data_IF_990663500175
#
_entry.id   IF_990663500175
#
_cell.length_a   1.000
_cell.length_b   1.000
_cell.length_c   1.000
_cell.angle_alpha   90.00
_cell.angle_beta   90.00
_cell.angle_gamma   90.00
#
_symmetry.space_group_name_H-M   'P 1'
#
loop_
_entity.id
_entity.type
_entity.pdbx_description
1 polymer ?
#
# COMPACT_ATOMS: atom_id res chain seq x y z
N UNK A 1 1.54 -9.91 10.68
CA UNK A 1 0.57 -8.89 10.27
C UNK A 1 -0.84 -8.97 11.24
N UNK A 2 -1.03 -8.08 11.58
CA UNK A 2 -2.74 -7.38 12.85
C UNK A 2 -3.47 -8.11 12.14
N UNK A 3 -3.94 -9.25 12.53
CA UNK A 3 -5.14 -9.82 12.13
C UNK A 3 -6.51 -8.62 11.75
N UNK A 4 -6.91 -7.45 12.42
CA UNK A 4 -7.67 -6.65 11.89
C UNK A 4 -6.98 -6.03 10.53
N UNK A 5 -6.06 -6.01 10.09
CA UNK A 5 -5.49 -5.41 8.63
C UNK A 5 -6.44 -6.09 7.60
N UNK A 6 -5.36 -7.25 8.09
CA UNK A 6 -5.87 -8.94 7.16
C UNK A 6 -7.36 -8.85 6.97
N UNK A 7 -8.36 -8.76 8.16
CA UNK A 7 -9.78 -8.54 7.93
C UNK A 7 -10.13 -7.90 6.83
N UNK A 8 -9.87 -6.62 7.21
CA UNK A 8 -10.29 -4.91 6.55
C UNK A 8 -9.52 -5.22 4.97
N UNK A 9 -8.60 -6.22 4.79
CA UNK A 9 -7.98 -6.03 3.17
C UNK A 9 -9.11 -7.74 2.75
N UNK A 10 -9.36 -8.37 3.29
CA UNK A 10 -10.24 -9.30 2.72
C UNK A 10 -11.52 -9.32 2.22
N UNK A 11 -12.08 -8.20 3.15
CA UNK A 11 -13.43 -7.50 3.22
C UNK A 11 -13.75 -6.79 1.87
N UNK A 12 -12.68 -6.04 1.57
CA UNK A 12 -13.09 -5.25 0.30
C UNK A 12 -11.44 -5.52 -0.54
N UNK A 13 -11.03 -5.81 -1.51
CA UNK A 13 -10.32 -6.57 -2.16
C UNK A 13 -10.03 -4.93 -3.02
N UNK A 14 -10.22 -3.66 -2.52
CA UNK A 14 -10.15 -2.35 -3.38
C UNK A 14 -9.35 -1.45 -2.23
N UNK A 15 -8.01 -0.63 -2.52
CA UNK A 15 -7.79 0.12 -1.87
C UNK A 15 -7.67 1.28 -2.93
N UNK A 16 -8.15 2.23 -2.26
CA UNK A 16 -8.32 3.72 -2.51
C UNK A 16 -6.77 4.36 -2.39
N UNK A 17 -6.18 4.65 -3.55
CA UNK A 17 -4.75 5.05 -3.07
C UNK A 17 -4.71 7.38 -3.56
N UNK A 18 -4.93 7.69 -2.71
CA UNK A 18 -5.42 9.14 -2.74
C UNK A 18 -3.93 9.88 -3.31
N UNK A 19 -3.99 10.55 -4.36
CA UNK A 19 -2.76 11.60 -4.09
C UNK A 19 -2.86 13.19 -4.05
N UNK A 20 -4.31 13.25 -3.69
CA UNK A 20 -4.83 14.43 -3.46
C UNK A 20 -5.71 14.76 -2.99
N UNK A 21 -6.28 15.94 -2.48
CA UNK A 21 -7.31 16.51 -1.01
C UNK A 21 -8.23 16.07 -1.76
N UNK A 22 -8.64 15.84 -3.00
CA UNK A 22 -10.08 15.71 -3.51
C UNK A 22 -10.76 14.36 -3.14
N UNK A 23 -9.48 13.30 -3.84
CA UNK A 23 -9.16 11.87 -3.86
C UNK A 23 -9.72 11.84 -2.30
N UNK A 24 -8.85 12.55 -1.42
CA UNK A 24 -8.69 12.08 -0.29
C UNK A 24 -10.62 12.20 0.57
N UNK A 25 -11.00 13.47 0.25
CA UNK A 25 -12.49 13.71 0.92
C UNK A 25 -13.57 12.49 0.55
N UNK A 26 -13.44 11.81 -1.07
CA UNK A 26 -14.16 11.32 -1.85
C UNK A 26 -14.17 9.91 -1.24
N UNK A 27 -12.84 9.47 -1.03
CA UNK A 27 -12.46 8.13 -0.39
C UNK A 27 -13.32 7.71 0.96
N UNK A 28 -13.36 9.18 1.78
CA UNK A 28 -13.50 9.13 2.69
C UNK A 28 -14.74 8.61 3.64
N UNK A 29 -15.82 9.46 2.20
CA UNK A 29 -17.01 9.01 2.05
C UNK A 29 -18.10 7.78 1.74
N UNK A 30 -16.98 6.92 1.48
CA UNK A 30 -17.41 5.60 0.30
C UNK A 30 -16.75 4.93 1.77
N UNK A 31 -18.38 3.76 2.06
CA UNK A 31 -18.50 3.01 3.21
C UNK A 31 -17.43 1.84 2.79
N UNK A 32 -17.65 1.47 1.30
CA UNK A 32 -16.96 -0.39 1.28
C UNK A 32 -15.18 0.64 0.98
N UNK A 33 -14.76 1.28 1.02
CA UNK A 33 -13.45 1.62 1.07
C UNK A 33 -12.57 1.31 2.29
N UNK A 34 -12.16 0.22 2.77
CA UNK A 34 -11.71 0.23 4.55
C UNK A 34 -9.97 0.56 4.50
N UNK A 35 -8.82 0.31 3.72
CA UNK A 35 -8.02 0.53 3.30
C UNK A 35 -7.84 2.01 2.38
N UNK A 36 -6.92 2.69 3.03
CA UNK A 36 -6.55 4.15 2.17
C UNK A 36 -4.99 4.19 2.44
N UNK A 37 -4.66 4.39 0.76
CA UNK A 37 -2.86 4.47 0.98
C UNK A 37 -2.73 6.21 0.52
N UNK A 38 -2.07 6.39 1.28
CA UNK A 38 -1.70 8.32 1.02
C UNK A 38 -0.42 8.38 0.27
N UNK A 39 -0.41 8.89 -0.75
CA UNK A 39 0.54 8.59 -1.60
C UNK A 39 1.10 10.51 -2.00
N UNK A 40 0.72 11.49 -1.08
CA UNK A 40 0.82 12.93 -1.22
C UNK A 40 0.97 13.78 0.30
N UNK A 41 1.31 14.68 0.75
CA UNK A 41 1.32 16.00 1.60
C UNK A 41 2.96 15.78 2.22
N UNK A 42 2.80 16.56 3.05
CA UNK A 42 4.12 17.22 3.71
C UNK A 42 4.27 16.76 4.78
N UNK A 43 5.33 17.14 5.66
CA UNK A 43 5.57 16.65 7.54
C UNK A 43 4.71 17.37 8.14
N UNK A 44 4.07 18.51 7.32
CA UNK A 44 3.41 19.42 8.51
C UNK A 44 2.19 19.24 8.30
N UNK A 45 1.53 18.92 7.41
CA UNK A 45 -0.10 18.06 7.08
C UNK A 45 -0.66 17.01 7.35
N UNK A 46 0.40 16.31 6.85
CA UNK A 46 0.73 14.19 6.92
C UNK A 46 -0.37 14.08 8.45
N UNK A 47 -0.29 14.76 9.35
CA UNK A 47 -0.94 14.02 10.83
C UNK A 47 -2.77 14.25 10.77
N UNK A 48 -2.59 15.59 9.82
CA UNK A 48 -4.12 15.98 9.69
C UNK A 48 -4.72 15.07 8.44
N UNK A 49 -4.19 14.58 7.55
CA UNK A 49 -4.23 14.10 6.43
C UNK A 49 -4.95 12.25 7.32
N UNK A 50 -3.97 12.22 7.39
CA UNK A 50 -3.68 10.55 8.77
C UNK A 50 -5.23 10.57 9.50
N UNK A 51 -5.68 11.95 10.01
CA UNK A 51 -6.44 11.83 10.90
C UNK A 51 -8.13 12.26 10.31
N UNK A 52 -7.95 12.64 9.10
CA UNK A 52 -9.48 12.45 8.36
C UNK A 52 -9.34 10.73 7.78
N UNK A 53 -8.52 10.28 7.10
CA UNK A 53 -8.71 9.09 7.09
C UNK A 53 -9.44 8.35 8.37
N UNK A 54 -8.93 8.17 9.53
CA UNK A 54 -9.14 7.59 10.94
C UNK A 54 -10.63 8.15 11.30
N UNK A 55 -11.20 9.60 10.83
CA UNK A 55 -12.01 10.07 11.52
C UNK A 55 -13.03 9.42 10.52
N UNK A 56 -13.13 8.73 9.50
CA UNK A 56 -13.72 7.77 8.44
C UNK A 56 -13.72 6.32 8.73
N UNK A 57 -12.93 5.80 9.67
CA UNK A 57 -13.24 4.80 10.62
C UNK A 57 -12.18 3.73 9.44
N UNK A 58 -10.94 4.28 8.54
CA UNK A 58 -10.77 3.50 7.41
C UNK A 58 -9.18 3.15 8.09
N UNK A 59 -8.04 2.13 7.33
CA UNK A 59 -7.01 2.11 8.18
C UNK A 59 -5.87 3.57 6.83
N UNK A 60 -5.43 3.93 7.66
CA UNK A 60 -4.28 4.65 6.98
C UNK A 60 -2.97 4.05 6.98
N UNK A 61 -2.71 4.06 5.63
CA UNK A 61 -1.12 3.39 5.51
C UNK A 61 -0.12 4.43 4.41
N UNK A 62 0.68 5.25 4.76
CA UNK A 62 1.74 6.33 4.60
C UNK A 62 2.59 5.88 3.36
N UNK A 63 2.23 6.06 2.66
CA UNK A 63 3.59 6.22 1.51
C UNK A 63 4.92 7.17 1.93
N UNK A 64 5.44 6.64 2.54
CA UNK A 64 6.90 7.78 3.27
C UNK A 64 7.56 8.48 2.40
N UNK A 65 8.16 7.48 1.04
CA UNK A 65 8.98 8.22 -0.10
C UNK A 65 8.22 9.40 -0.29
N UNK A 66 6.78 9.51 -0.56
CA UNK A 66 6.03 11.01 -1.14
C UNK A 66 5.63 11.53 -0.23
N UNK A 67 6.35 11.70 0.61
CA UNK A 67 5.61 12.84 2.07
C UNK A 67 6.83 13.76 2.02
N UNK A 68 6.83 15.32 1.11
CA UNK A 68 7.26 15.81 1.06
C UNK A 68 8.31 16.81 2.80
N UNK A 69 9.41 16.73 2.70
CA UNK A 69 10.08 17.21 4.31
C UNK A 69 10.52 15.68 4.68
N UNK A 70 10.05 14.66 4.37
CA UNK A 70 10.25 13.44 4.98
C UNK A 70 11.57 12.70 4.23
N UNK A 71 12.86 12.36 4.32
CA UNK A 71 14.06 11.70 4.04
C UNK A 71 13.87 10.25 4.34
N UNK A 72 14.69 9.95 3.03
CA UNK A 72 14.90 8.33 3.06
C UNK A 72 15.58 7.77 4.28
N UNK A 73 15.24 8.13 5.55
CA UNK A 73 16.02 7.67 7.10
C UNK A 73 15.27 6.81 7.65
N UNK A 74 15.26 6.21 9.08
CA UNK A 74 14.83 5.48 9.36
C UNK A 74 13.91 6.42 10.68
N UNK A 75 14.10 7.34 10.90
CA UNK A 75 13.43 8.61 11.53
C UNK A 75 12.03 9.01 10.91
N UNK A 76 12.01 8.56 9.46
CA UNK A 76 11.04 9.36 9.10
C UNK A 76 9.66 8.16 9.48
N UNK A 77 9.99 7.29 9.38
CA UNK A 77 8.88 5.92 10.01
C UNK A 77 8.36 6.26 11.66
N UNK A 78 9.80 6.58 12.38
CA UNK A 78 9.32 6.93 13.34
C UNK A 78 8.87 8.50 13.77
N UNK A 79 8.91 9.09 13.18
CA UNK A 79 8.01 10.25 12.85
C UNK A 79 6.66 9.91 12.49
N UNK A 80 6.37 8.73 11.60
CA UNK A 80 4.84 8.39 10.94
C UNK A 80 3.92 8.30 12.29
N UNK A 81 4.94 7.09 12.97
CA UNK A 81 4.68 6.57 14.44
C UNK A 81 4.50 7.01 15.13
N UNK A 82 4.87 8.40 15.72
CA UNK A 82 4.72 8.78 16.97
C UNK A 82 3.99 10.22 16.77
N UNK A 83 3.46 10.91 15.58
CA UNK A 83 3.22 12.07 15.68
C UNK A 83 1.82 11.88 14.46
N UNK A 84 1.37 10.48 13.64
CA UNK A 84 0.09 10.08 13.10
C UNK A 84 -0.48 9.23 13.80
N UNK A 85 -1.71 8.67 13.57
CA UNK A 85 -2.28 8.01 13.97
C UNK A 85 -2.21 6.63 12.79
N UNK A 86 -1.13 7.04 11.92
CA UNK A 86 -1.65 5.90 11.05
C UNK A 86 -1.32 4.48 11.07
N UNK A 87 -1.71 3.79 10.54
CA UNK A 87 -2.53 1.87 10.99
C UNK A 87 -0.71 1.54 9.91
N UNK A 88 -0.08 1.95 9.22
CA UNK A 88 1.29 1.74 9.18
C UNK A 88 1.76 2.07 7.27
N UNK A 89 2.78 2.15 7.09
CA UNK A 89 3.73 2.64 5.48
C UNK A 89 3.74 1.75 4.27
N UNK A 90 3.84 2.62 3.34
CA UNK A 90 4.74 1.82 2.29
C UNK A 90 6.05 2.28 1.97
N UNK A 91 6.70 1.39 1.70
CA UNK A 91 8.23 2.29 0.89
C UNK A 91 8.19 1.07 0.13
N UNK A 92 9.27 1.82 -0.66
CA UNK A 92 10.13 1.02 -2.44
C UNK A 92 12.02 0.41 -1.33
N UNK A 93 11.78 1.15 -0.09
CA UNK A 93 13.35 1.08 0.52
C UNK A 93 13.30 0.08 2.12
N UNK A 94 13.43 -1.54 1.49
CA UNK A 94 13.96 -1.96 2.78
C UNK A 94 14.47 -1.78 3.58
N UNK A 95 15.04 -0.92 4.32
CA UNK A 95 15.47 -0.19 5.56
C UNK A 95 14.14 0.36 6.28
N UNK A 96 13.37 1.53 5.51
CA UNK A 96 12.07 1.63 6.19
C UNK A 96 11.16 0.87 6.18
N UNK A 97 11.31 0.07 5.21
CA UNK A 97 9.96 -1.37 5.67
C UNK A 97 10.62 -1.86 6.89
N UNK A 98 11.46 -2.28 7.38
CA UNK A 98 12.59 -3.04 7.87
C UNK A 98 12.03 -2.23 9.66
N UNK A 99 12.33 -1.09 9.60
CA UNK A 99 11.94 0.00 10.64
C UNK A 99 10.53 0.01 11.21
N UNK A 100 9.52 -0.22 10.12
CA UNK A 100 8.04 -0.49 10.01
C UNK A 100 8.04 -1.76 10.99
N UNK A 101 8.52 -2.78 10.81
CA UNK A 101 8.76 -3.81 11.50
C UNK A 101 8.81 -3.70 12.88
N UNK A 102 9.94 -3.35 12.75
CA UNK A 102 10.41 -3.28 14.38
C UNK A 102 9.65 -1.96 15.28
N UNK A 103 8.76 -1.27 14.45
CA UNK A 103 7.90 -0.29 15.69
C UNK A 103 6.52 -1.06 15.96
N UNK A 104 6.39 -2.08 15.21
CA UNK A 104 4.80 -3.08 15.10
C UNK A 104 4.29 -2.41 14.19
N UNK A 105 3.96 -1.56 13.30
CA UNK A 105 2.85 -0.91 12.21
C UNK A 105 2.85 -2.02 11.02
N UNK A 106 1.82 -1.60 10.85
CA UNK A 106 1.45 -2.58 9.29
C UNK A 106 2.23 -1.75 8.27
N UNK A 107 3.22 -3.06 7.42
CA UNK A 107 4.39 -2.37 6.34
C UNK A 107 3.99 -3.31 4.70
N UNK A 108 3.70 -1.93 3.90
CA UNK A 108 4.19 -2.81 2.53
C UNK A 108 5.15 -2.54 1.77
N UNK A 109 5.80 -3.21 1.28
CA UNK A 109 6.94 -2.79 0.43
C UNK A 109 6.35 -2.68 -1.03
N UNK A 110 6.85 -1.85 -1.14
CA UNK A 110 6.43 -1.81 -3.49
C UNK A 110 7.75 -1.91 -3.83
N UNK A 111 7.28 -2.49 -5.12
CA UNK A 111 8.13 -2.73 -6.31
C UNK A 111 7.63 -2.40 -7.59
N UNK A 112 8.54 -1.93 -8.48
CA UNK A 112 8.35 -1.43 -9.69
C UNK A 112 8.82 -2.93 -10.67
N UNK A 113 8.24 -3.56 -11.33
CA UNK A 113 8.63 -4.85 -12.41
C UNK A 113 9.05 -4.18 -13.36
N UNK A 114 10.06 -3.82 -13.73
CA UNK A 114 10.67 -3.44 -14.80
C UNK A 114 11.26 -4.31 -15.72
N UNK A 115 12.50 -5.21 -14.92
CA UNK A 115 12.99 -6.17 -15.53
C UNK A 115 12.65 -7.42 -14.73
N UNK A 116 14.07 -8.41 -15.01
CA UNK A 116 14.02 -9.86 -14.59
C UNK A 116 15.01 -9.78 -13.40
N UNK A 117 15.41 -9.11 -12.84
CA UNK A 117 16.12 -8.56 -11.52
C UNK A 117 15.11 -8.13 -10.65
N UNK A 118 14.21 -7.39 -11.06
CA UNK A 118 13.20 -6.97 -10.14
C UNK A 118 12.29 -7.90 -9.63
N UNK A 119 11.95 -8.77 -10.40
CA UNK A 119 11.00 -9.97 -10.36
C UNK A 119 12.04 -10.79 -9.31
N UNK A 120 13.34 -10.92 -9.31
CA UNK A 120 13.85 -12.30 -8.93
C UNK A 120 14.44 -11.12 -7.32
N UNK A 121 13.79 -9.89 -7.15
CA UNK A 121 14.03 -8.94 -6.08
C UNK A 121 13.04 -9.97 -4.91
N UNK A 122 11.89 -10.01 -5.47
CA UNK A 122 10.68 -10.36 -5.09
C UNK A 122 10.62 -11.69 -4.71
N UNK A 123 11.28 -12.73 -5.24
CA UNK A 123 11.57 -13.85 -5.00
C UNK A 123 12.78 -13.84 -3.90
N UNK A 124 13.34 -13.76 -4.05
CA UNK A 124 14.84 -13.65 -2.88
C UNK A 124 15.11 -12.76 -2.31
N UNK A 125 14.48 -11.66 -1.48
CA UNK A 125 14.87 -10.11 -1.17
C UNK A 125 16.15 -10.40 -0.36
N UNK A 126 17.31 -9.73 -1.88
CA UNK A 126 18.74 -9.35 -0.77
C UNK A 126 18.93 -8.75 0.67
N UNK A 127 18.08 -7.94 1.11
CA UNK A 127 17.56 -7.48 2.12
C UNK A 127 17.30 -7.85 3.42
N UNK A 128 16.61 -9.25 3.28
CA UNK A 128 16.56 -10.38 4.22
C UNK A 128 15.31 -9.77 4.94
N UNK A 129 14.40 -8.32 4.25
CA UNK A 129 13.58 -7.93 5.45
C UNK A 129 12.12 -8.80 4.72
N UNK A 130 11.73 -8.82 5.93
CA UNK A 130 9.59 -9.32 5.59
C UNK A 130 8.74 -8.37 5.55
N UNK A 131 8.35 -7.66 4.52
CA UNK A 131 6.95 -6.95 4.71
C UNK A 131 5.74 -7.46 5.60
N UNK A 132 4.74 -7.46 5.40
CA UNK A 132 3.56 -7.73 6.01
C UNK A 132 2.49 -8.23 4.55
N UNK A 133 2.68 -7.14 3.75
CA UNK A 133 2.41 -7.29 2.15
C UNK A 133 3.37 -6.83 1.14
N UNK A 134 3.19 -7.42 0.07
CA UNK A 134 4.14 -6.50 -0.85
C UNK A 134 3.13 -6.39 -1.93
N UNK A 135 3.50 -5.02 -2.78
CA UNK A 135 2.79 -4.26 -3.64
C UNK A 135 3.40 -4.39 -4.85
N UNK A 136 3.07 -4.42 -5.89
CA UNK A 136 3.53 -5.25 -7.57
C UNK A 136 2.82 -4.17 -8.30
N UNK A 137 3.82 -3.16 -9.33
CA UNK A 137 3.49 -2.49 -9.93
C UNK A 137 4.33 -2.57 -11.14
N UNK A 138 3.68 -2.14 -12.33
CA UNK A 138 2.10 -2.38 -12.98
C UNK A 138 1.51 -3.28 -12.41
N UNK A 139 -0.02 -3.32 -11.99
CA UNK A 139 -1.30 -4.21 -11.58
C UNK A 139 -1.62 -4.99 -13.00
N UNK A 140 -0.88 -4.50 -14.52
CA UNK A 140 -1.92 -4.81 -15.75
C UNK A 140 -0.85 -6.35 -15.82
N UNK A 141 -0.21 -6.96 -15.23
CA UNK A 141 0.71 -8.31 -15.63
C UNK A 141 0.36 -9.54 -14.79
N UNK A 142 -1.27 -10.04 -15.30
CA UNK A 142 -1.66 -11.45 -14.60
C UNK A 142 -0.81 -12.50 -14.35
N UNK A 143 -0.28 -12.66 -15.53
CA UNK A 143 0.68 -13.85 -15.45
C UNK A 143 2.05 -13.82 -14.71
N UNK A 144 2.52 -12.18 -14.54
CA UNK A 144 4.01 -11.91 -13.29
C UNK A 144 3.11 -12.20 -11.90
N UNK A 145 1.88 -11.40 -11.79
CA UNK A 145 1.11 -11.63 -10.43
C UNK A 145 1.51 -12.76 -10.28
N UNK A 146 0.88 -13.96 -10.95
CA UNK A 146 0.41 -15.29 -10.75
C UNK A 146 1.42 -15.98 -10.37
N UNK A 147 2.81 -15.70 -11.01
CA UNK A 147 3.94 -16.54 -10.88
C UNK A 147 4.44 -15.77 -9.26
N UNK A 148 4.51 -14.47 -8.96
CA UNK A 148 4.74 -14.37 -8.11
C UNK A 148 4.00 -14.83 -6.43
N UNK A 149 2.36 -14.63 -7.15
CA UNK A 149 1.86 -15.21 -5.63
C UNK A 149 1.78 -16.81 -5.60
N UNK A 150 2.56 -17.74 -6.93
CA UNK A 150 2.64 -18.97 -6.40
C UNK A 150 4.51 -19.18 -5.75
N UNK A 151 5.07 -18.22 -5.90
CA UNK A 151 6.20 -18.39 -5.42
C UNK A 151 6.53 -17.57 -3.56
N UNK A 152 5.85 -16.70 -3.50
CA UNK A 152 5.68 -15.69 -2.30
C UNK A 152 5.45 -15.74 -1.25
N UNK A 153 5.79 -16.26 0.05
CA UNK A 153 4.53 -16.73 1.36
C UNK A 153 4.02 -15.02 2.08
N UNK A 154 4.41 -13.87 1.15
CA UNK A 154 3.72 -12.66 1.48
C UNK A 154 3.25 -12.55 0.85
N UNK A 155 1.55 -11.94 1.54
CA UNK A 155 0.19 -11.33 0.25
C UNK A 155 1.10 -10.25 -1.03
N UNK A 156 0.41 -10.35 -2.16
CA UNK A 156 0.81 -9.70 -3.25
C UNK A 156 -0.78 -8.79 -3.24
N UNK A 157 -0.53 -7.60 -3.47
CA UNK A 157 -1.48 -6.32 -4.38
C UNK A 157 -0.75 -5.78 -5.23
N UNK A 158 -1.98 -6.03 -6.07
CA UNK A 158 -1.30 -5.63 -7.23
C UNK A 158 -1.92 -3.90 -7.65
N UNK A 159 -1.09 -3.25 -8.00
CA UNK A 159 -0.73 -1.59 -8.03
C UNK A 159 -0.70 -1.31 -9.63
N UNK A 160 -0.95 0.23 -9.63
CA UNK A 160 -0.84 1.18 -10.78
C UNK A 160 -0.92 0.68 -12.09
N UNK A 161 -1.93 1.82 -12.42
CA UNK A 161 -2.71 1.64 -13.89
C UNK A 161 -3.66 0.63 -14.05
N UNK A 162 -4.43 -0.06 -12.96
CA UNK A 162 -5.73 -0.40 -12.95
C UNK A 162 -6.38 0.59 -12.69
N UNK A 163 -7.40 0.55 -14.51
CA UNK A 163 -8.47 2.02 -14.19
C UNK A 163 -9.84 0.97 -14.64
N UNK A 164 -9.74 -0.08 -14.81
CA UNK A 164 -10.97 -0.95 -14.73
C UNK A 164 -11.30 -2.00 -14.27
N UNK A 165 -13.15 -2.32 -13.97
CA UNK A 165 -12.92 -4.09 -13.74
C UNK A 165 -12.66 -5.26 -14.02
N UNK A 166 -12.00 -5.06 -15.27
CA UNK A 166 -11.57 -6.25 -15.86
C UNK A 166 -10.61 -6.43 -15.84
N UNK A 167 -8.96 -5.29 -15.61
CA UNK A 167 -8.20 -5.34 -14.68
C UNK A 167 -7.85 -5.85 -13.44
N UNK A 168 -9.20 -5.07 -12.41
CA UNK A 168 -9.51 -5.22 -11.37
C UNK A 168 -9.18 -6.80 -10.71
N UNK A 169 -10.52 -7.88 -11.76
CA UNK A 169 -10.72 -9.00 -12.13
C UNK A 169 -9.44 -10.05 -12.56
N UNK A 170 -9.35 -9.14 -12.95
CA UNK A 170 -7.78 -10.19 -14.08
C UNK A 170 -6.48 -10.06 -12.49
N UNK A 171 -6.13 -9.12 -12.11
CA UNK A 171 -5.46 -9.23 -11.27
C UNK A 171 -5.52 -10.10 -9.82
N UNK A 172 -6.91 -10.08 -9.67
CA UNK A 172 -7.47 -10.92 -8.01
C UNK A 172 -7.55 -12.48 -8.99
N UNK A 173 -7.87 -12.77 -9.87
CA UNK A 173 -8.00 -14.04 -10.68
C UNK A 173 -6.05 -14.80 -10.41
N UNK A 174 -5.37 -13.95 -10.91
CA UNK A 174 -4.06 -13.95 -10.56
C UNK A 174 -3.63 -14.52 -9.31
N UNK A 175 -4.03 -14.27 -8.23
CA UNK A 175 -3.74 -14.60 -6.56
C UNK A 175 -3.54 -13.35 -5.56
N UNK A 176 -3.53 -11.96 -6.80
CA UNK A 176 -3.70 -10.79 -5.81
C UNK A 176 -4.66 -11.01 -4.96
N UNK A 177 -4.19 -10.46 -2.98
CA UNK A 177 -5.87 -10.57 -2.34
C UNK A 177 -6.01 -8.95 -2.68
N UNK A 178 -5.81 -8.11 -2.98
CA UNK A 178 -6.10 -6.54 -3.19
C UNK A 178 -5.76 -5.52 -4.77
N UNK A 179 -6.31 -4.56 -5.13
CA UNK A 179 -5.75 -3.63 -5.81
C UNK A 179 -5.46 -2.32 -5.12
N UNK A 180 -4.77 -1.72 -5.76
CA UNK A 180 -4.62 -0.41 -5.29
C UNK A 180 -4.87 0.57 -6.72
N UNK A 181 -5.64 1.43 -6.52
CA UNK A 181 -5.83 2.49 -7.44
C UNK A 181 -5.69 3.91 -7.35
N UNK A 182 -5.79 4.95 -7.79
CA UNK A 182 -5.33 5.84 -7.88
C UNK A 182 -6.99 6.55 -8.72
N UNK A 183 -7.39 5.82 -9.32
CA UNK A 183 -8.57 6.05 -10.22
C UNK A 183 -9.73 5.97 -9.56
N UNK A 184 -10.49 6.72 -9.19
CA UNK A 184 -11.88 6.86 -8.28
C UNK A 184 -12.75 6.58 -8.88
N UNK A 185 -13.41 5.82 -10.14
CA UNK A 185 -14.13 4.62 -10.89
C UNK A 185 -14.40 3.28 -10.12
N UNK A 186 -12.73 2.95 -9.94
CA UNK A 186 -12.41 1.67 -8.96
C UNK A 186 -12.65 1.10 -8.10
N UNK A 187 -12.88 2.73 -7.46
CA UNK A 187 -12.78 2.57 -5.63
C UNK A 187 -14.81 2.51 -5.64
N UNK A 188 -15.66 2.45 -6.58
CA UNK A 188 -17.08 2.13 -6.57
C UNK A 188 -17.78 0.90 -7.49
N UNK A 189 -16.40 0.33 -8.18
CA UNK A 189 -17.15 -1.29 -8.71
C UNK A 189 -17.45 -2.34 -7.87
#
# INVERSE_FOLDING_TARGET
MDQRVYDMLESNPVIAAVKDEEGLEKCCLLEDIKVVFILFGDILNIPDIVGKVKAAEKLAVVHVDLINGLGSREIAVDYIKNNTGADGIISTKPSLVKRGRELGIFTVMRYFLIDSMALENIRSPQSGVRPDVIEVLPGLMPDIIRKICQTSRTPVIAGGLITDKKSVMAALSAGAVCVSSTNQDVWTM
#
